data_IF_747508757477
#
_entry.id   IF_747508757477
#
_cell.length_a   1.000
_cell.length_b   1.000
_cell.length_c   1.000
_cell.angle_alpha   90.00
_cell.angle_beta   90.00
_cell.angle_gamma   90.00
#
_symmetry.space_group_name_H-M   'P 1'
#
loop_
_entity.id
_entity.type
_entity.pdbx_description
1 polymer ?
#
# COMPACT_ATOMS: atom_id res chain seq x y z
N UNK A 1 -8.47 -70.88 39.94
CA UNK A 1 -7.44 -69.50 39.38
C UNK A 1 -7.52 -69.64 37.84
N UNK A 2 -7.61 -68.53 37.51
CA UNK A 2 -7.64 -68.32 36.27
C UNK A 2 -6.55 -66.56 36.03
N UNK A 3 -5.43 -67.11 35.12
CA UNK A 3 -4.73 -65.84 35.01
C UNK A 3 -5.10 -64.72 33.64
N UNK A 4 -4.82 -63.72 34.66
CA UNK A 4 -5.56 -62.51 34.03
C UNK A 4 -4.71 -62.03 33.03
N UNK A 5 -4.70 -61.90 31.53
CA UNK A 5 -3.41 -61.10 30.57
C UNK A 5 -3.66 -60.28 30.77
N UNK A 6 -2.41 -58.91 31.06
CA UNK A 6 -2.55 -57.02 30.41
C UNK A 6 -2.09 -57.25 29.17
N UNK A 7 -3.45 -56.46 29.09
CA UNK A 7 -2.89 -55.82 27.25
C UNK A 7 -2.42 -54.95 27.62
N UNK A 8 -0.61 -54.72 26.39
CA UNK A 8 -0.32 -53.74 26.57
C UNK A 8 -0.47 -52.73 25.23
N UNK A 9 -1.38 -51.91 25.86
CA UNK A 9 -1.56 -50.63 24.49
C UNK A 9 -0.80 -50.24 23.87
N UNK A 10 0.30 -50.39 22.96
CA UNK A 10 0.90 -49.44 22.54
C UNK A 10 0.78 -47.90 21.71
N UNK A 11 1.13 -47.14 22.22
CA UNK A 11 1.42 -45.98 21.89
C UNK A 11 2.03 -45.24 20.54
N UNK A 12 1.19 -46.04 19.21
CA UNK A 12 1.55 -44.86 18.17
C UNK A 12 1.88 -43.65 17.76
N UNK A 13 3.02 -42.99 18.19
CA UNK A 13 2.87 -41.41 17.97
C UNK A 13 2.97 -41.63 16.69
N UNK A 14 2.23 -40.95 15.58
CA UNK A 14 2.40 -40.66 14.41
C UNK A 14 3.70 -39.39 13.90
N UNK A 15 4.73 -39.11 14.11
CA UNK A 15 5.18 -38.03 13.85
C UNK A 15 4.93 -37.21 12.71
N UNK A 16 3.86 -36.52 12.36
CA UNK A 16 3.57 -35.72 11.05
C UNK A 16 5.16 -35.13 10.89
N UNK A 17 5.55 -35.40 9.92
CA UNK A 17 6.90 -34.64 8.99
C UNK A 17 5.93 -33.59 8.38
N UNK A 18 5.37 -32.34 8.43
CA UNK A 18 4.77 -31.28 8.11
C UNK A 18 5.81 -30.85 7.25
N UNK A 19 5.12 -30.96 5.95
CA UNK A 19 5.87 -30.73 4.42
C UNK A 19 5.86 -29.11 4.42
N UNK A 20 6.94 -28.93 3.68
CA UNK A 20 6.66 -26.88 4.14
C UNK A 20 6.11 -26.95 2.92
N UNK A 21 5.07 -25.90 2.88
CA UNK A 21 4.24 -25.00 2.24
C UNK A 21 4.34 -24.73 0.88
N UNK A 22 3.81 -25.86 -0.11
CA UNK A 22 3.90 -25.77 -1.62
C UNK A 22 3.25 -24.07 -1.89
N UNK A 23 2.21 -23.38 -1.17
CA UNK A 23 1.76 -22.31 -1.05
C UNK A 23 2.41 -21.19 -1.54
N UNK A 24 3.19 -21.11 -1.10
CA UNK A 24 4.18 -19.88 -1.03
C UNK A 24 5.09 -19.66 -1.93
N UNK A 25 5.87 -20.81 -2.24
CA UNK A 25 6.55 -20.70 -3.91
C UNK A 25 5.49 -20.40 -5.11
N UNK A 26 4.10 -20.79 -4.89
CA UNK A 26 3.60 -20.27 -6.09
C UNK A 26 3.02 -18.36 -5.88
N UNK A 27 2.70 -17.84 -5.53
CA UNK A 27 2.56 -16.67 -5.04
C UNK A 27 3.28 -15.86 -5.92
N UNK A 28 4.84 -15.90 -5.08
CA UNK A 28 6.10 -14.81 -5.64
C UNK A 28 6.55 -15.49 -6.91
N UNK A 29 6.09 -16.47 -7.03
CA UNK A 29 6.33 -17.38 -8.46
C UNK A 29 5.20 -16.46 -9.53
N UNK A 30 4.06 -17.05 -8.88
CA UNK A 30 2.67 -15.88 -10.26
C UNK A 30 3.41 -14.27 -10.05
N UNK A 31 4.09 -13.73 -9.28
CA UNK A 31 4.11 -12.21 -9.52
C UNK A 31 5.54 -11.99 -10.48
N UNK A 32 6.27 -12.83 -10.84
CA UNK A 32 7.28 -12.90 -11.13
C UNK A 32 6.91 -13.23 -12.61
N UNK A 33 5.93 -14.33 -12.84
CA UNK A 33 5.26 -15.02 -14.06
C UNK A 33 4.57 -13.44 -14.76
N UNK A 34 3.45 -13.12 -14.19
CA UNK A 34 3.03 -12.10 -14.52
C UNK A 34 3.68 -10.69 -15.08
N UNK A 35 4.72 -10.24 -14.04
CA UNK A 35 5.72 -9.44 -14.26
C UNK A 35 6.32 -9.49 -15.56
N UNK A 36 6.72 -11.17 -16.23
CA UNK A 36 7.78 -11.44 -16.72
C UNK A 36 6.54 -11.30 -18.08
N UNK A 37 5.19 -11.69 -18.20
CA UNK A 37 4.40 -11.91 -19.42
C UNK A 37 4.21 -10.45 -19.40
N UNK A 38 4.18 -9.10 -18.52
CA UNK A 38 4.01 -7.60 -18.83
C UNK A 38 5.02 -6.90 -19.38
N UNK A 39 6.18 -7.72 -19.37
CA UNK A 39 7.30 -7.18 -19.65
C UNK A 39 7.54 -7.52 -21.33
N UNK A 40 6.92 -8.60 -21.74
CA UNK A 40 7.28 -9.65 -22.67
C UNK A 40 5.96 -9.36 -24.02
N UNK A 41 4.77 -8.33 -23.54
CA UNK A 41 3.99 -8.03 -23.89
C UNK A 41 4.07 -6.41 -24.06
N UNK A 42 4.94 -5.54 -23.79
CA UNK A 42 4.90 -3.98 -23.52
C UNK A 42 5.89 -3.85 -24.36
N UNK A 43 5.75 -3.21 -25.32
CA UNK A 43 6.87 -2.36 -26.06
C UNK A 43 8.47 -2.07 -25.16
N UNK A 44 8.99 -2.21 -25.15
CA UNK A 44 10.71 -2.07 -24.56
C UNK A 44 10.87 -0.31 -24.04
N UNK A 45 10.40 0.39 -25.02
CA UNK A 45 10.08 1.95 -24.62
C UNK A 45 9.47 2.58 -23.65
N UNK A 46 8.52 1.54 -22.98
CA UNK A 46 7.03 1.60 -22.42
C UNK A 46 7.91 2.55 -21.10
N UNK A 47 7.48 3.66 -20.46
CA UNK A 47 7.54 3.85 -19.39
C UNK A 47 8.05 3.01 -18.17
N UNK A 48 7.18 2.08 -18.08
CA UNK A 48 6.69 1.15 -16.93
C UNK A 48 7.76 -0.01 -17.29
N UNK A 49 8.27 -0.64 -18.45
CA UNK A 49 9.18 -1.48 -18.55
C UNK A 49 10.50 -0.76 -18.09
N UNK A 50 10.95 0.60 -18.07
CA UNK A 50 11.94 0.77 -18.09
C UNK A 50 12.53 0.97 -16.40
N UNK A 51 11.46 1.96 -16.03
CA UNK A 51 11.35 2.31 -14.64
C UNK A 51 11.33 0.93 -13.69
N UNK A 52 10.38 -0.40 -14.39
CA UNK A 52 10.30 -1.64 -13.21
C UNK A 52 11.80 -2.70 -13.53
N UNK A 53 12.56 -1.83 -14.28
CA UNK A 53 13.81 -2.82 -14.50
C UNK A 53 14.93 -2.32 -13.17
N UNK A 54 14.83 -1.07 -13.04
CA UNK A 54 15.54 -0.61 -11.64
C UNK A 54 15.24 -0.94 -10.67
N UNK A 55 16.68 -1.56 -10.06
CA UNK A 55 16.42 -2.19 -8.65
C UNK A 55 17.00 -1.31 -7.45
N UNK A 56 17.86 -0.37 -7.83
CA UNK A 56 18.36 0.78 -6.99
C UNK A 56 17.89 2.08 -7.25
N UNK A 57 17.79 3.11 -6.12
CA UNK A 57 17.13 4.77 -6.44
C UNK A 57 18.57 5.01 -6.80
N UNK A 58 18.01 6.22 -7.98
CA UNK A 58 18.82 7.07 -8.28
C UNK A 58 19.90 7.86 -6.94
N UNK A 59 20.82 8.46 -7.65
CA UNK A 59 21.69 9.16 -6.77
C UNK A 59 20.70 10.77 -6.74
N UNK A 60 21.18 11.05 -5.50
CA UNK A 60 21.06 12.68 -5.53
C UNK A 60 20.27 12.73 -3.91
N UNK A 61 19.98 14.04 -4.34
CA UNK A 61 18.90 14.34 -3.26
C UNK A 61 17.22 13.85 -3.37
N UNK A 62 16.45 13.87 -2.48
CA UNK A 62 15.13 13.09 -2.58
C UNK A 62 14.38 14.38 -3.12
N UNK A 63 13.84 14.07 -4.24
CA UNK A 63 12.85 14.98 -4.95
C UNK A 63 11.41 13.78 -5.57
N UNK A 64 10.38 14.77 -5.33
CA UNK A 64 8.84 14.29 -5.98
C UNK A 64 9.38 15.22 -7.23
N UNK A 65 9.19 14.08 -8.50
CA UNK A 65 9.27 14.90 -9.47
C UNK A 65 8.11 14.67 -10.84
N UNK A 66 7.16 15.64 -11.04
CA UNK A 66 5.84 15.31 -11.44
C UNK A 66 4.54 15.63 -11.17
N UNK A 67 3.50 14.74 -11.50
CA UNK A 67 2.63 14.46 -10.66
C UNK A 67 2.64 13.09 -10.65
N UNK A 68 1.35 12.65 -9.44
CA UNK A 68 1.54 11.43 -8.79
C UNK A 68 0.88 10.30 -9.84
N UNK A 69 0.55 10.33 -10.69
CA UNK A 69 0.57 9.55 -11.71
C UNK A 69 1.24 9.54 -12.99
N UNK A 70 1.94 10.74 -12.97
CA UNK A 70 2.77 10.92 -14.34
C UNK A 70 4.01 11.68 -14.25
N UNK A 71 5.00 11.08 -13.16
CA UNK A 71 6.41 11.63 -12.20
C UNK A 71 7.35 9.97 -12.36
N UNK A 72 8.20 10.59 -11.38
CA UNK A 72 9.17 9.89 -10.87
C UNK A 72 10.02 10.40 -9.75
N UNK A 73 10.83 9.54 -8.82
CA UNK A 73 11.50 10.12 -7.85
C UNK A 73 12.97 9.74 -7.58
N UNK A 74 13.67 10.72 -7.73
CA UNK A 74 15.01 11.15 -7.29
C UNK A 74 15.51 10.83 -5.69
N UNK A 75 16.68 9.86 -5.31
CA UNK A 75 17.05 9.82 -4.12
C UNK A 75 16.21 8.93 -3.37
N UNK A 76 15.38 8.20 -3.42
CA UNK A 76 14.27 7.54 -2.72
C UNK A 76 15.00 6.97 -2.04
N UNK A 77 14.23 6.74 -0.57
CA UNK A 77 14.60 6.13 0.94
C UNK A 77 13.89 4.74 0.35
N UNK A 78 14.56 3.69 0.95
CA UNK A 78 13.99 2.04 1.26
C UNK A 78 13.18 2.56 2.98
N UNK A 79 11.94 2.16 3.08
CA UNK A 79 10.92 1.79 4.06
C UNK A 79 12.00 0.13 4.75
N UNK A 80 12.75 0.68 6.38
CA UNK A 80 12.96 -0.82 6.57
C UNK A 80 11.88 -2.17 6.56
N UNK A 81 12.14 -3.37 5.72
CA UNK A 81 11.17 -4.05 5.87
C UNK A 81 10.71 -4.67 7.04
N UNK A 82 11.20 -4.23 8.74
CA UNK A 82 10.77 -4.58 9.77
C UNK A 82 10.92 -3.08 10.63
N UNK A 83 9.88 -2.70 11.38
CA UNK A 83 10.25 -1.47 12.32
C UNK A 83 9.55 -1.80 13.80
N UNK A 84 9.35 -1.13 14.12
CA UNK A 84 8.84 -1.39 16.06
C UNK A 84 7.37 -1.97 15.99
N UNK A 85 6.66 -1.14 15.22
CA UNK A 85 5.61 -1.38 15.01
C UNK A 85 4.92 -1.17 13.23
N UNK A 86 6.02 -2.23 12.46
CA UNK A 86 5.36 -1.90 11.19
C UNK A 86 6.10 -3.59 10.43
N UNK A 87 5.43 -3.85 9.41
CA UNK A 87 6.14 -4.73 8.79
C UNK A 87 5.71 -4.43 7.22
N UNK A 88 6.88 -4.70 6.28
CA UNK A 88 6.85 -4.38 5.12
C UNK A 88 6.06 -5.70 4.30
N UNK A 89 4.62 -5.57 3.39
CA UNK A 89 4.19 -6.91 3.01
C UNK A 89 4.58 -6.60 1.50
N UNK A 90 4.40 -7.54 0.13
CA UNK A 90 4.99 -8.15 -0.38
C UNK A 90 6.58 -7.44 -0.92
N UNK A 91 7.23 -8.37 0.05
CA UNK A 91 8.93 -7.36 -0.16
C UNK A 91 9.44 -7.90 -1.84
N UNK A 92 8.67 -9.25 -2.80
CA UNK A 92 9.67 -9.58 -3.49
C UNK A 92 9.51 -8.57 -4.72
N UNK A 93 7.69 -7.84 -4.28
CA UNK A 93 7.77 -6.42 -5.64
C UNK A 93 8.66 -5.45 -5.49
N UNK A 94 9.89 -5.20 -4.53
CA UNK A 94 10.71 -4.34 -4.05
C UNK A 94 10.01 -2.67 -4.09
N UNK A 95 9.05 -2.71 -3.89
CA UNK A 95 8.42 -1.39 -3.97
C UNK A 95 8.01 -0.72 -2.40
N UNK A 96 9.14 -0.62 -1.67
CA UNK A 96 9.42 -0.12 -0.01
C UNK A 96 10.39 0.87 -0.18
N UNK A 97 10.07 1.32 -1.34
CA UNK A 97 10.57 3.30 -1.71
C UNK A 97 9.84 4.26 -1.89
N UNK A 98 10.18 5.27 -1.52
CA UNK A 98 9.50 6.70 -0.78
C UNK A 98 10.26 7.60 -0.85
N UNK A 99 9.59 8.77 -1.07
CA UNK A 99 9.98 9.98 -0.43
C UNK A 99 10.44 10.38 1.17
N UNK A 100 11.61 11.02 1.62
CA UNK A 100 11.91 10.32 2.97
C UNK A 100 10.68 11.56 4.00
N UNK A 101 10.04 12.47 3.52
CA UNK A 101 8.91 12.62 4.31
C UNK A 101 7.39 11.90 4.10
N UNK A 102 7.60 11.14 3.40
CA UNK A 102 6.56 9.70 3.56
C UNK A 102 7.39 8.83 4.16
N UNK A 103 8.36 8.31 4.23
CA UNK A 103 8.86 7.34 5.03
C UNK A 103 9.09 7.52 6.77
N UNK A 104 9.30 9.08 6.91
CA UNK A 104 9.12 9.81 8.45
C UNK A 104 7.62 9.91 8.87
N UNK A 105 6.59 10.10 8.01
CA UNK A 105 5.15 10.07 8.29
C UNK A 105 4.94 8.63 8.83
N UNK A 106 4.91 7.40 7.53
CA UNK A 106 4.87 6.03 8.26
C UNK A 106 5.48 5.71 9.09
N UNK A 107 6.88 6.02 9.85
CA UNK A 107 7.48 5.81 11.25
C UNK A 107 6.62 6.66 12.23
N UNK A 108 6.29 7.54 12.15
CA UNK A 108 5.54 8.25 12.97
C UNK A 108 4.61 7.35 13.80
N UNK A 109 3.68 7.46 12.47
CA UNK A 109 2.29 6.77 12.36
C UNK A 109 2.19 5.32 13.37
N UNK A 110 3.26 4.91 12.87
CA UNK A 110 3.74 3.30 13.31
C UNK A 110 3.91 3.49 15.36
N UNK A 111 4.64 4.83 15.21
CA UNK A 111 4.50 4.85 16.77
C UNK A 111 3.69 5.24 17.57
N UNK A 112 2.74 6.25 17.02
CA UNK A 112 1.76 6.48 18.04
C UNK A 112 0.07 6.04 18.06
N UNK A 113 0.13 5.20 16.75
CA UNK A 113 -1.24 4.17 16.69
C UNK A 113 -1.77 3.64 17.39
N UNK A 114 -0.78 2.75 18.57
CA UNK A 114 -1.19 1.92 19.40
C UNK A 114 -1.63 2.47 20.61
N UNK A 115 -0.87 3.99 20.77
CA UNK A 115 -1.67 4.80 21.64
C UNK A 115 -2.91 5.58 21.64
N UNK A 116 -2.70 5.82 19.84
CA UNK A 116 -4.24 7.21 19.78
C UNK A 116 -5.36 6.48 19.41
N UNK A 117 -4.85 4.93 18.67
CA UNK A 117 -5.84 4.23 17.59
C UNK A 117 -6.62 3.16 18.79
N UNK A 118 -5.48 2.63 19.38
CA UNK A 118 -5.54 1.04 19.80
C UNK A 118 -5.06 0.16 18.82
N UNK A 119 -4.22 0.71 17.65
CA UNK A 119 -3.97 -0.51 16.37
C UNK A 119 -2.66 -0.78 17.00
N UNK A 120 -2.55 -2.20 16.97
CA UNK A 120 -1.31 -2.49 16.71
C UNK A 120 -0.10 -2.33 16.39
N UNK A 121 -0.13 -2.06 14.75
CA UNK A 121 1.12 -1.78 14.06
C UNK A 121 0.71 -1.60 12.76
N UNK A 122 1.18 -1.62 11.76
CA UNK A 122 1.31 -1.08 10.11
C UNK A 122 1.31 -2.32 9.50
N UNK A 123 0.41 -2.83 8.58
CA UNK A 123 0.74 -3.45 7.17
C UNK A 123 1.47 -2.83 6.40
N UNK A 124 2.18 -2.49 6.14
CA UNK A 124 2.69 -1.20 4.53
C UNK A 124 2.93 -2.53 3.67
N UNK A 125 1.90 -1.90 2.79
CA UNK A 125 2.05 -2.42 1.36
C UNK A 125 2.53 -1.81 0.51
N UNK A 126 2.44 -1.38 -1.12
CA UNK A 126 3.43 -0.51 -2.21
C UNK A 126 3.11 0.44 -1.91
N UNK A 127 4.48 1.17 -1.89
CA UNK A 127 4.69 2.68 -1.42
C UNK A 127 5.24 2.64 -3.67
N UNK A 128 6.28 3.33 -3.82
CA UNK A 128 7.14 3.37 -5.30
C UNK A 128 8.54 2.09 -5.28
N UNK A 129 8.20 2.30 -6.55
CA UNK A 129 9.62 1.41 -7.27
C UNK A 129 10.71 2.25 -6.94
N UNK A 130 12.28 1.92 -7.05
CA UNK A 130 13.40 2.74 -6.44
C UNK A 130 13.75 3.90 -6.86
N UNK A 131 13.26 3.87 -8.24
CA UNK A 131 13.21 5.65 -9.07
C UNK A 131 11.81 5.89 -9.09
N UNK A 132 10.61 5.71 -8.74
CA UNK A 132 9.45 6.00 -9.02
C UNK A 132 9.15 5.23 -10.20
N UNK A 133 8.56 6.24 -10.93
CA UNK A 133 7.82 6.03 -12.30
C UNK A 133 6.76 4.98 -12.40
N UNK A 134 6.15 4.94 -13.56
CA UNK A 134 4.76 3.33 -13.71
C UNK A 134 5.34 2.31 -13.31
N UNK A 135 4.37 1.70 -12.95
CA UNK A 135 4.69 0.53 -12.29
C UNK A 135 4.44 -0.67 -13.40
N UNK A 136 4.98 -2.02 -13.44
CA UNK A 136 5.02 -2.88 -14.42
C UNK A 136 3.30 -3.31 -14.28
N UNK A 137 2.94 -3.59 -12.65
CA UNK A 137 1.59 -4.01 -12.18
C UNK A 137 1.03 -3.11 -11.88
N UNK A 138 -0.75 -2.80 -11.14
CA UNK A 138 -1.03 -2.40 -10.35
C UNK A 138 -1.54 -0.70 -10.72
N UNK A 139 -0.44 -0.31 -10.03
CA UNK A 139 -1.35 1.46 -9.23
C UNK A 139 -1.01 2.31 -10.83
N UNK A 140 -2.66 3.23 -10.92
CA UNK A 140 -2.12 4.07 -11.42
C UNK A 140 -1.49 5.26 -11.03
N UNK A 141 -0.97 5.42 -9.57
CA UNK A 141 -0.21 6.64 -9.22
C UNK A 141 1.03 5.97 -8.50
N UNK A 142 1.27 6.14 -7.27
CA UNK A 142 2.83 5.75 -6.70
C UNK A 142 4.34 6.34 -7.38
N UNK A 143 4.06 7.01 -8.18
CA UNK A 143 5.22 7.28 -9.34
C UNK A 143 6.12 8.24 -8.88
N UNK A 144 5.94 9.01 -7.70
CA UNK A 144 6.87 10.21 -6.55
C UNK A 144 6.94 9.60 -5.67
N UNK A 145 6.41 8.67 -4.97
CA UNK A 145 7.11 8.60 -3.61
C UNK A 145 6.57 8.99 -2.45
N UNK A 146 5.24 9.80 -2.82
CA UNK A 146 4.30 10.41 -1.97
C UNK A 146 2.96 9.71 -1.84
N UNK A 147 2.89 8.89 -2.11
CA UNK A 147 1.47 7.93 -1.86
C UNK A 147 2.11 6.26 -1.23
N UNK A 148 1.34 5.68 -0.39
CA UNK A 148 1.48 4.63 0.24
C UNK A 148 0.59 3.90 0.40
N UNK A 149 -0.10 2.65 0.42
CA UNK A 149 -1.05 1.27 0.63
C UNK A 149 -0.28 1.34 1.82
N UNK A 150 -1.67 0.98 2.76
CA UNK A 150 -1.43 0.55 4.53
C UNK A 150 -3.03 -0.04 4.20
N UNK A 151 -2.35 -1.49 4.72
CA UNK A 151 -3.75 -2.78 4.88
C UNK A 151 -4.72 -2.13 6.20
N UNK A 152 -5.79 -2.45 5.71
CA UNK A 152 -6.72 -2.55 7.39
C UNK A 152 -6.50 -3.99 7.96
N UNK A 153 -5.85 -4.53 7.69
CA UNK A 153 -5.47 -5.69 8.18
C UNK A 153 -4.67 -5.34 9.48
N UNK A 154 -4.74 -5.79 11.12
CA UNK A 154 -4.47 -5.49 12.27
C UNK A 154 -2.88 -6.37 11.53
N UNK A 155 -1.48 -5.41 12.32
CA UNK A 155 -0.26 -6.05 12.20
C UNK A 155 -0.68 -7.47 13.51
N UNK A 156 -0.22 -8.30 13.08
CA UNK A 156 -0.22 -9.37 14.01
C UNK A 156 0.86 -9.44 15.36
N UNK A 157 0.81 -9.39 16.16
CA UNK A 157 1.59 -9.72 17.32
C UNK A 157 3.42 -10.77 17.41
N UNK A 158 3.92 -10.76 15.63
CA UNK A 158 5.12 -11.93 15.68
C UNK A 158 5.29 -10.96 14.48
N UNK A 159 6.33 -11.17 14.06
CA UNK A 159 7.38 -10.64 12.78
C UNK A 159 6.60 -12.14 11.87
N UNK A 160 6.16 -12.01 10.72
CA UNK A 160 5.96 -12.98 9.19
C UNK A 160 7.09 -12.70 8.80
N UNK A 161 7.50 -13.88 8.06
CA UNK A 161 8.46 -14.52 7.20
C UNK A 161 8.25 -13.81 6.13
N UNK A 162 9.45 -13.42 5.41
CA UNK A 162 9.34 -12.81 3.68
C UNK A 162 7.95 -13.70 2.93
N UNK A 163 8.03 -14.97 3.02
CA UNK A 163 7.25 -16.08 2.52
C UNK A 163 6.16 -15.75 3.01
N UNK A 164 5.54 -15.23 3.93
CA UNK A 164 4.20 -15.72 4.47
C UNK A 164 4.04 -13.79 4.53
N UNK A 165 4.86 -12.98 4.04
CA UNK A 165 4.83 -11.63 3.25
C UNK A 165 4.29 -11.23 2.45
N UNK A 166 4.77 -12.42 1.37
CA UNK A 166 4.09 -12.19 0.17
C UNK A 166 2.96 -13.21 -0.24
N UNK A 167 2.59 -13.78 0.69
CA UNK A 167 1.37 -14.75 0.50
C UNK A 167 0.06 -14.31 1.05
N UNK A 168 0.31 -14.19 2.58
CA UNK A 168 -1.10 -13.88 3.30
C UNK A 168 -1.96 -12.77 2.98
N UNK A 169 -3.04 -13.17 2.53
CA UNK A 169 -4.02 -11.82 1.74
C UNK A 169 -4.91 -10.99 2.91
N UNK A 170 -4.64 -9.93 1.82
CA UNK A 170 -5.09 -9.13 2.77
C UNK A 170 -6.92 -8.92 3.63
N UNK A 171 -7.45 -8.63 4.26
CA UNK A 171 -8.34 -8.70 4.54
C UNK A 171 -9.31 -7.50 4.49
N UNK A 172 -10.64 -8.32 3.21
CA UNK A 172 -11.85 -6.95 3.11
C UNK A 172 -12.55 -6.61 4.29
N UNK A 173 -12.38 -5.34 4.06
CA UNK A 173 -13.75 -4.71 5.25
C UNK A 173 -14.73 -4.08 5.18
N UNK A 174 -14.95 -4.39 3.58
CA UNK A 174 -16.13 -3.96 2.96
C UNK A 174 -16.76 -5.43 2.54
N UNK A 175 -18.38 -5.50 2.61
CA UNK A 175 -19.16 -6.42 2.52
C UNK A 175 -18.83 -6.89 0.86
N UNK A 176 -19.42 -7.96 0.11
CA UNK A 176 -19.27 -8.27 -1.17
C UNK A 176 -20.33 -7.67 -1.82
N UNK A 177 -21.17 -6.98 -1.38
CA UNK A 177 -22.49 -6.36 -2.57
C UNK A 177 -21.81 -4.66 -2.55
N UNK A 178 -20.14 -4.62 -1.83
CA UNK A 178 -20.14 -3.12 -1.94
C UNK A 178 -20.61 -1.68 -1.35
N UNK A 179 -22.08 -2.20 -0.68
CA UNK A 179 -22.85 -1.58 -0.13
C UNK A 179 -22.65 -0.76 1.48
N UNK A 180 -22.20 -1.29 2.03
CA UNK A 180 -21.24 -1.06 3.45
C UNK A 180 -20.02 -1.79 4.14
N UNK A 181 -19.20 -1.61 4.94
CA UNK A 181 -19.04 -2.22 5.75
C UNK A 181 -19.10 -3.67 6.13
N UNK A 182 -18.22 -4.55 6.33
CA UNK A 182 -18.22 -5.59 7.06
C UNK A 182 -18.49 -5.83 8.16
N UNK A 183 -19.19 -6.09 9.08
CA UNK A 183 -19.46 -5.57 10.78
C UNK A 183 -18.54 -7.02 11.46
N UNK A 184 -17.97 -7.66 10.84
CA UNK A 184 -17.03 -9.09 11.00
C UNK A 184 -15.69 -8.42 11.20
N UNK A 185 -15.42 -7.67 10.34
CA UNK A 185 -14.25 -7.39 9.93
C UNK A 185 -13.76 -5.71 10.48
N UNK A 186 -15.06 -4.78 10.75
CA UNK A 186 -14.42 -3.46 10.79
C UNK A 186 -14.68 -3.20 12.15
N UNK A 187 -14.00 -2.58 12.74
CA UNK A 187 -13.84 -2.80 13.91
C UNK A 187 -13.97 -0.94 14.26
N UNK A 188 -14.56 -0.34 15.35
CA UNK A 188 -14.06 0.96 15.87
C UNK A 188 -12.74 1.14 15.95
N UNK A 189 -11.38 0.51 16.04
CA UNK A 189 -10.07 0.97 15.49
C UNK A 189 -9.48 1.61 14.18
N UNK A 190 -10.12 0.90 13.41
CA UNK A 190 -10.81 1.30 11.80
C UNK A 190 -10.74 2.42 11.77
N UNK A 191 -11.63 3.10 12.25
CA UNK A 191 -11.99 4.45 12.14
C UNK A 191 -11.19 5.33 12.85
N UNK A 192 -10.95 5.23 14.01
CA UNK A 192 -9.60 5.87 14.63
C UNK A 192 -8.55 5.49 14.06
N UNK A 193 -8.30 4.57 13.47
CA UNK A 193 -6.83 4.66 12.64
C UNK A 193 -7.25 5.86 11.18
N UNK A 194 -7.97 5.55 10.62
CA UNK A 194 -8.18 6.57 9.34
C UNK A 194 -8.53 7.73 9.72
N UNK A 195 -8.70 8.06 10.73
CA UNK A 195 -9.24 9.68 11.39
C UNK A 195 -7.40 9.95 11.71
N UNK A 196 -6.70 9.38 12.41
CA UNK A 196 -5.78 9.52 13.36
C UNK A 196 -4.75 9.58 12.36
N UNK A 197 -4.77 9.28 10.99
CA UNK A 197 -4.07 9.25 9.68
C UNK A 197 -4.24 10.48 8.59
N UNK A 198 -5.59 11.09 8.79
CA UNK A 198 -6.21 11.77 8.15
C UNK A 198 -5.93 13.66 8.64
N UNK A 199 -5.76 13.44 10.52
CA UNK A 199 -5.58 14.34 11.29
C UNK A 199 -3.68 14.51 10.47
N UNK A 200 -3.43 13.99 10.30
CA UNK A 200 -2.00 14.42 9.77
C UNK A 200 -1.38 15.65 9.03
N UNK A 201 -0.75 16.49 9.03
CA UNK A 201 -0.70 18.07 8.80
C UNK A 201 -0.37 17.56 7.04
N UNK A 202 0.88 16.53 6.82
CA UNK A 202 1.25 16.06 5.74
C UNK A 202 0.39 15.26 5.17
N UNK A 203 -0.58 14.92 5.57
CA UNK A 203 -1.66 14.02 4.58
C UNK A 203 -2.10 14.81 3.51
N UNK A 204 -2.63 14.71 2.29
CA UNK A 204 -3.55 15.52 1.43
C UNK A 204 -4.51 14.78 1.44
N UNK A 205 -4.41 13.83 0.89
CA UNK A 205 -5.89 12.58 1.11
C UNK A 205 -5.20 11.33 1.40
N UNK A 206 -6.98 10.61 1.66
CA UNK A 206 -6.77 9.06 1.98
C UNK A 206 -7.95 8.63 0.70
N UNK A 207 -7.52 7.53 -0.05
CA UNK A 207 -8.49 6.94 -0.39
C UNK A 207 -9.16 5.54 -0.14
N UNK A 208 -10.28 5.66 0.29
CA UNK A 208 -11.14 4.58 0.38
C UNK A 208 -11.92 3.86 0.04
N UNK A 209 -12.69 2.86 -0.06
CA UNK A 209 -13.67 2.14 -0.44
C UNK A 209 -15.07 3.19 -0.24
N UNK A 210 -15.99 3.47 -1.36
CA UNK A 210 -17.24 4.06 -0.99
C UNK A 210 -17.97 3.25 0.41
N UNK A 211 -18.10 2.25 0.75
CA UNK A 211 -18.58 2.00 1.92
C UNK A 211 -18.05 2.43 3.02
N UNK A 212 -16.34 2.19 2.95
CA UNK A 212 -15.93 2.88 4.15
C UNK A 212 -15.58 4.02 4.36
N UNK A 213 -15.86 4.99 3.63
CA UNK A 213 -16.45 6.21 3.44
C UNK A 213 -17.68 6.91 4.40
N UNK A 214 -18.73 5.70 3.36
CA UNK A 214 -19.91 6.04 4.27
C UNK A 214 -20.10 5.28 5.87
N UNK A 215 -19.16 4.59 6.30
CA UNK A 215 -19.26 4.02 7.65
C UNK A 215 -18.84 5.40 8.50
N UNK A 216 -17.30 6.25 7.80
CA UNK A 216 -17.10 7.17 8.71
C UNK A 216 -17.79 8.08 8.64
N UNK A 217 -18.53 8.68 7.29
CA UNK A 217 -19.19 9.73 8.13
C UNK A 217 -20.72 9.34 8.81
N UNK A 218 -20.96 7.78 9.21
CA UNK A 218 -21.94 7.54 9.88
C UNK A 218 -21.38 7.89 11.51
N UNK A 219 -19.85 7.23 11.70
CA UNK A 219 -19.28 7.15 12.89
C UNK A 219 -18.63 8.59 13.60
N UNK A 220 -18.73 9.30 12.62
CA UNK A 220 -17.51 10.38 13.05
C UNK A 220 -17.47 11.23 14.37
N UNK A 221 -18.72 11.27 14.65
CA UNK A 221 -18.98 12.40 16.01
C UNK A 221 -19.24 13.85 15.58
N UNK A 222 -18.88 15.04 16.34
CA UNK A 222 -19.13 15.71 15.68
C UNK A 222 -18.22 17.11 14.60
N UNK A 223 -16.80 16.88 15.37
CA UNK A 223 -15.72 17.04 14.39
C UNK A 223 -15.51 16.17 13.69
N UNK A 224 -15.70 16.35 12.20
CA UNK A 224 -15.88 15.79 10.98
C UNK A 224 -14.95 16.62 9.86
N UNK A 225 -14.10 17.93 10.18
CA UNK A 225 -13.14 18.21 9.90
C UNK A 225 -11.68 17.34 8.92
N UNK A 226 -11.94 16.31 9.57
CA UNK A 226 -10.76 14.85 8.70
C UNK A 226 -11.39 14.58 7.57
N UNK A 227 -12.53 14.32 7.76
CA UNK A 227 -13.26 13.38 6.42
C UNK A 227 -13.43 14.28 5.53
N UNK A 228 -12.96 15.50 5.22
CA UNK A 228 -12.91 16.25 4.08
C UNK A 228 -11.34 15.87 3.20
N UNK A 229 -10.39 15.03 3.75
CA UNK A 229 -9.13 14.28 3.34
C UNK A 229 -9.64 12.56 3.00
N UNK A 230 -10.47 11.95 3.37
CA UNK A 230 -11.19 10.93 3.03
C UNK A 230 -11.71 10.82 1.70
N UNK A 231 -11.45 10.16 0.31
CA UNK A 231 -12.06 10.50 -0.72
C UNK A 231 -12.56 8.50 -1.25
N UNK A 232 -13.82 8.44 -1.68
CA UNK A 232 -13.90 7.18 -1.75
C UNK A 232 -13.30 7.04 -3.42
N UNK A 233 -12.60 5.75 -3.68
CA UNK A 233 -11.80 5.34 -4.58
C UNK A 233 -12.25 3.59 -4.85
N UNK A 234 -12.58 3.39 -6.18
CA UNK A 234 -12.62 1.61 -6.55
C UNK A 234 -11.59 0.99 -6.26
N UNK A 235 -12.00 -0.37 -5.94
CA UNK A 235 -11.39 -1.07 -4.62
C UNK A 235 -11.05 -0.37 -3.25
N UNK A 236 -9.69 -0.10 -3.02
CA UNK A 236 -9.29 0.20 -1.17
C UNK A 236 -10.77 -0.34 -0.63
N UNK A 237 -10.68 -2.07 -0.58
CA UNK A 237 -11.85 -2.15 0.16
C UNK A 237 -11.07 -3.00 0.96
N UNK A 238 -9.50 -3.65 1.35
CA UNK A 238 -8.85 -4.10 2.15
C UNK A 238 -7.52 -3.06 2.66
N UNK A 239 -7.39 -1.98 1.96
CA UNK A 239 -6.15 -1.08 2.09
C UNK A 239 -6.42 0.13 2.30
N UNK A 240 -6.09 1.13 2.51
CA UNK A 240 -6.52 2.81 2.57
C UNK A 240 -5.18 3.16 1.58
N UNK A 241 -5.08 4.06 0.62
CA UNK A 241 -4.19 4.34 -0.09
C UNK A 241 -3.79 6.49 0.95
N UNK A 242 -2.80 6.05 1.30
CA UNK A 242 -2.26 7.86 1.73
C UNK A 242 -1.62 8.12 0.82
N UNK A 243 -1.94 9.50 0.67
CA UNK A 243 -1.44 10.63 0.12
C UNK A 243 -0.68 11.66 0.50
N UNK A 244 0.20 12.61 0.09
CA UNK A 244 0.97 13.53 0.82
C UNK A 244 0.76 14.71 0.02
N UNK A 245 1.05 15.49 0.55
CA UNK A 245 1.25 17.45 -0.37
C UNK A 245 2.45 17.03 -0.91
N UNK A 246 3.00 17.94 -2.03
CA UNK A 246 4.36 17.82 -2.31
C UNK A 246 4.92 19.14 -1.26
N UNK A 247 6.19 18.13 -0.83
CA UNK A 247 7.29 18.82 0.04
C UNK A 247 7.73 20.40 -0.47
N UNK A 248 8.09 21.30 0.36
CA UNK A 248 8.13 22.50 0.36
C UNK A 248 9.69 22.81 -0.42
N UNK A 249 10.20 21.36 -0.45
CA UNK A 249 11.49 21.51 -1.15
C UNK A 249 11.44 20.66 -2.33
N UNK A 250 10.55 20.24 -3.29
CA UNK A 250 10.56 19.96 -4.39
C UNK A 250 9.98 20.67 -5.40
N UNK A 251 10.74 21.50 -5.84
CA UNK A 251 9.86 22.42 -6.90
C UNK A 251 9.20 22.00 -7.84
N UNK A 252 10.09 20.94 -8.43
CA UNK A 252 9.11 20.26 -9.71
C UNK A 252 8.38 19.37 -9.31
N UNK A 253 7.99 19.21 -8.19
CA UNK A 253 6.52 18.16 -7.51
C UNK A 253 5.07 19.10 -8.62
N UNK A 254 4.15 18.46 -8.56
CA UNK A 254 2.83 18.97 -8.98
C UNK A 254 1.84 18.61 -8.72
N UNK A 255 1.41 19.29 -7.31
CA UNK A 255 0.21 18.99 -6.60
C UNK A 255 -1.13 18.64 -7.18
N UNK A 256 -1.56 18.27 -6.87
CA UNK A 256 -3.20 17.94 -7.34
C UNK A 256 -4.18 18.81 -7.25
N UNK A 257 -5.08 19.26 -7.63
CA UNK A 257 -6.44 20.27 -7.49
C UNK A 257 -7.03 19.21 -5.87
N UNK A 258 -6.88 20.72 -5.25
CA UNK A 258 -7.90 20.32 -3.70
C UNK A 258 -8.86 19.69 -3.86
N UNK A 259 -9.27 18.66 -3.01
CA UNK A 259 -10.58 18.22 -3.11
C UNK A 259 -11.92 19.56 -3.05
N UNK A 260 -13.02 18.70 -3.43
CA UNK A 260 -14.57 19.84 -3.16
C UNK A 260 -14.06 20.40 -1.59
N UNK A 261 -14.96 21.49 -1.14
CA UNK A 261 -15.24 21.40 -0.03
C UNK A 261 -16.49 20.77 0.66
N UNK A 262 -15.99 20.64 2.01
CA UNK A 262 -17.15 19.84 3.18
C UNK A 262 -16.65 18.66 3.43
N UNK A 263 -17.44 17.73 3.72
CA UNK A 263 -16.49 16.58 4.61
C UNK A 263 -16.87 15.35 3.44
N UNK A 264 -17.48 15.60 2.34
CA UNK A 264 -17.21 14.54 1.37
C UNK A 264 -19.01 13.53 1.46
N UNK A 265 -19.73 13.94 2.47
CA UNK A 265 -21.11 12.82 3.18
C UNK A 265 -22.12 13.22 2.68
N UNK A 266 -22.27 13.77 1.65
CA UNK A 266 -23.48 14.40 1.15
C UNK A 266 -23.70 13.48 -0.28
N UNK A 267 -24.78 14.07 -1.09
CA UNK A 267 -24.82 13.46 -2.67
C UNK A 267 -23.83 12.97 -3.52
N UNK A 268 -22.19 13.72 -3.32
CA UNK A 268 -20.72 13.11 -3.58
C UNK A 268 -20.77 12.16 -3.46
N UNK A 269 -21.50 11.64 -2.15
CA UNK A 269 -20.88 10.01 -1.64
C UNK A 269 -22.37 8.58 -2.54
N UNK A 270 -23.19 9.49 -2.56
CA UNK A 270 -24.45 8.45 -2.64
C UNK A 270 -24.20 8.18 -4.53
N UNK A 271 -23.72 8.93 -4.99
CA UNK A 271 -23.41 8.10 -6.26
C UNK A 271 -22.30 7.37 -6.07
N UNK A 272 -21.89 7.31 -5.65
CA UNK A 272 -21.35 5.74 -5.24
C UNK A 272 -21.62 4.54 -5.63
N UNK A 273 -22.77 4.72 -5.06
CA UNK A 273 -23.50 3.81 -4.44
C UNK A 273 -24.76 3.06 -5.35
N UNK A 274 -24.30 4.15 -6.72
CA UNK A 274 -25.17 3.76 -8.05
C UNK A 274 -24.89 2.44 -8.62
N UNK A 275 -25.85 1.94 -9.88
CA UNK A 275 -25.49 1.16 -10.72
C UNK A 275 -24.08 1.30 -11.31
N UNK A 276 -24.46 2.61 -11.95
CA UNK A 276 -23.12 2.57 -12.90
C UNK A 276 -21.71 2.92 -12.21
N UNK A 277 -21.67 3.12 -10.62
CA UNK A 277 -20.62 3.30 -10.37
C UNK A 277 -19.93 2.02 -9.52
N UNK A 278 -21.06 1.32 -9.02
CA UNK A 278 -20.85 -0.22 -8.73
C UNK A 278 -20.25 -0.91 -9.69
N UNK A 279 -20.65 -0.89 -10.76
CA UNK A 279 -20.36 -1.51 -12.09
C UNK A 279 -19.89 -0.91 -13.21
N UNK A 280 -18.91 -0.36 -13.01
CA UNK A 280 -18.61 0.90 -14.36
C UNK A 280 -18.21 0.06 -15.29
N UNK A 281 -18.52 0.46 -16.56
CA UNK A 281 -18.50 -0.23 -18.28
C UNK A 281 -16.76 0.01 -18.19
N UNK A 282 -16.31 -1.45 -18.53
CA UNK A 282 -14.99 -1.63 -19.00
C UNK A 282 -14.25 -0.30 -19.99
N UNK A 283 -13.07 0.64 -19.05
CA UNK A 283 -12.75 1.50 -19.64
C UNK A 283 -11.52 1.17 -20.35
N UNK A 284 -11.92 1.74 -22.19
CA UNK A 284 -10.74 1.39 -22.84
C UNK A 284 -9.40 1.24 -22.50
N UNK A 285 -8.61 -0.01 -23.35
CA UNK A 285 -7.05 0.17 -22.99
C UNK A 285 -6.49 1.69 -22.60
N UNK A 286 -5.81 1.92 -22.09
CA UNK A 286 -5.20 3.17 -21.84
C UNK A 286 -3.68 2.96 -22.74
N UNK A 287 -3.36 3.27 -23.84
CA UNK A 287 -1.88 3.19 -24.23
C UNK A 287 -1.06 3.47 -23.35
N UNK A 288 0.22 2.61 -22.73
CA UNK A 288 1.36 2.62 -21.84
C UNK A 288 1.81 4.13 -22.12
N UNK A 289 2.78 5.07 -21.13
CA UNK A 289 3.08 6.13 -21.04
C UNK A 289 4.51 5.61 -21.71
N UNK A 290 4.95 6.52 -22.21
CA UNK A 290 6.10 6.58 -23.08
C UNK A 290 6.75 7.33 -21.68
N UNK A 291 8.44 7.07 -21.99
CA UNK A 291 9.20 8.46 -21.42
C UNK A 291 9.51 9.96 -21.45
N UNK A 292 8.41 10.07 -22.77
CA UNK A 292 8.89 11.29 -23.33
C UNK A 292 7.06 11.98 -22.93
N UNK A 293 6.41 11.49 -22.19
CA UNK A 293 5.33 11.29 -21.83
C UNK A 293 5.10 12.24 -20.51
N UNK A 294 6.21 12.00 -19.77
CA UNK A 294 7.03 12.44 -18.04
C UNK A 294 8.08 13.39 -18.28
N UNK A 295 7.87 13.87 -17.24
CA UNK A 295 8.98 15.29 -16.73
C UNK A 295 10.45 14.84 -17.73
N UNK A 296 10.91 16.13 -18.36
CA UNK A 296 12.24 15.53 -18.72
C UNK A 296 13.34 14.99 -17.62
N UNK A 297 13.10 15.23 -16.38
CA UNK A 297 14.06 14.92 -15.77
C UNK A 297 14.21 13.11 -15.47
N UNK A 298 12.60 12.86 -15.74
CA UNK A 298 12.64 11.26 -15.56
C UNK A 298 13.44 10.11 -15.99
N UNK A 299 13.34 11.04 -17.33
CA UNK A 299 14.84 10.34 -18.55
C UNK A 299 16.48 10.15 -18.16
N UNK A 300 16.43 11.16 -17.05
CA UNK A 300 18.29 10.91 -16.89
C UNK A 300 17.60 10.03 -15.99
N UNK A 301 16.89 10.20 -14.75
CA UNK A 301 16.72 9.22 -13.49
C UNK A 301 17.03 8.00 -14.08
N UNK A 302 15.94 7.41 -15.13
CA UNK A 302 16.27 6.02 -15.69
C UNK A 302 17.87 5.15 -16.48
N UNK A 303 18.89 6.66 -17.06
CA UNK A 303 19.87 6.60 -16.95
C UNK A 303 20.86 6.86 -16.16
N UNK A 304 20.41 6.91 -15.01
CA UNK A 304 21.03 7.11 -13.71
C UNK A 304 22.03 6.03 -13.54
N UNK A 305 23.45 6.16 -13.19
CA UNK A 305 24.17 4.27 -12.88
C UNK A 305 23.24 4.19 -10.93
N UNK A 306 23.09 2.71 -10.96
CA UNK A 306 22.85 2.75 -9.79
C UNK A 306 23.22 3.68 -8.36
N UNK A 307 22.25 3.49 -7.27
CA UNK A 307 22.51 4.35 -6.36
C UNK A 307 23.07 3.84 -5.09
N UNK A 308 23.56 4.17 -4.22
CA UNK A 308 23.80 3.41 -2.72
C UNK A 308 22.00 3.31 -2.47
N UNK A 309 21.19 2.37 -1.49
CA UNK A 309 20.39 2.57 -0.75
C UNK A 309 20.69 3.05 0.31
N UNK A 310 20.38 4.36 0.57
CA UNK A 310 20.49 4.93 2.40
C UNK A 310 19.16 4.40 3.26
N UNK A 311 19.73 3.70 4.09
CA UNK A 311 18.85 3.35 5.08
C UNK A 311 18.75 4.32 5.81
N UNK A 312 17.91 5.52 6.83
CA UNK A 312 17.63 6.02 7.70
C UNK A 312 18.02 5.33 8.67
N UNK A 313 19.11 5.16 9.35
CA UNK A 313 19.62 5.20 10.95
C UNK A 313 18.79 5.43 11.69
N UNK A 314 17.61 4.67 11.85
CA UNK A 314 16.44 5.42 13.63
C UNK A 314 17.90 5.78 14.61
N UNK A 315 17.55 6.89 14.57
CA UNK A 315 18.03 7.30 15.81
C UNK A 315 17.36 7.47 16.74
N UNK A 316 16.86 6.65 17.49
CA UNK A 316 15.88 6.65 18.80
C UNK A 316 17.13 7.38 19.71
N UNK A 317 16.60 8.35 20.21
CA UNK A 317 17.51 8.96 21.68
C UNK A 317 16.15 8.97 22.05
#
# INVERSE_FOLDING_TARGET
MKPRRAAVLALLVAARLACPDASAQDTATQEAVHRSEVIAHSPPSAAKVLFGREITPAPGPAQAIGAYERGCLEGAVALPADGSNWQVMRPSRNRAWGHPALINLIERLALKLPAEAGWPGLLIGDIAQPRGGPMLTGHGSHQIGLDADIWLTPMPDRRLSPAERDEIPAVDVVRSDAMDIDPATWTPQHRRLLEAVAREPAVERIFVNAAIKRALCREAGPDRSWLAKIRPWWGHNYHFHVRLYCPSGDPQCRPQAPPPPGDGCGKELDWWFTEEALHPAPAPPRKPLRLADLPPACAALVAAPEGRAFQVRGTVR
#
